data_IF_044774949815
#
_entry.id   IF_044774949815
#
_cell.length_a   1.000
_cell.length_b   1.000
_cell.length_c   1.000
_cell.angle_alpha   90.00
_cell.angle_beta   90.00
_cell.angle_gamma   90.00
#
_symmetry.space_group_name_H-M   'P 1'
#
loop_
_entity.id
_entity.type
_entity.pdbx_description
1 polymer ?
#
# COMPACT_ATOMS: atom_id res chain seq x y z
N UNK A 1 -2.45 24.59 3.01
CA UNK A 1 -2.38 24.57 1.58
C UNK A 1 -1.94 23.94 0.71
N UNK A 2 -2.81 23.63 -0.63
CA UNK A 2 -3.86 22.93 -0.97
C UNK A 2 -2.89 21.56 -1.67
N UNK A 3 -3.08 20.43 -1.17
CA UNK A 3 -2.02 18.97 -1.47
C UNK A 3 -2.98 19.08 -2.86
N UNK A 4 -2.61 19.45 -4.04
CA UNK A 4 -2.07 18.62 -4.96
C UNK A 4 -1.33 17.53 -4.71
N UNK A 5 -1.81 16.41 -4.85
CA UNK A 5 -0.74 15.68 -4.90
C UNK A 5 0.05 15.02 -6.09
N UNK A 6 0.54 15.85 -6.44
CA UNK A 6 1.26 15.57 -7.79
C UNK A 6 1.60 13.84 -8.19
N UNK A 7 0.49 13.47 -9.23
CA UNK A 7 0.41 11.83 -9.35
C UNK A 7 1.70 12.04 -10.51
N UNK A 8 2.15 10.73 -9.55
CA UNK A 8 3.79 10.05 -10.42
C UNK A 8 3.87 9.70 -12.15
N UNK A 9 4.54 10.12 -12.73
CA UNK A 9 4.29 10.12 -14.00
C UNK A 9 3.76 8.48 -14.32
N UNK A 10 4.64 7.81 -13.40
CA UNK A 10 4.50 6.24 -13.50
C UNK A 10 2.91 5.83 -13.30
N UNK A 11 2.05 6.65 -12.52
CA UNK A 11 0.92 6.48 -11.91
C UNK A 11 -0.06 6.59 -13.09
N UNK A 12 0.33 8.03 -13.56
CA UNK A 12 -0.75 8.66 -14.35
C UNK A 12 -0.33 7.92 -16.29
N UNK A 13 0.91 7.02 -16.14
CA UNK A 13 0.46 6.36 -17.72
C UNK A 13 0.20 5.14 -17.01
N UNK A 14 0.30 4.50 -16.09
CA UNK A 14 -0.81 2.99 -15.70
C UNK A 14 -2.23 3.60 -15.90
N UNK A 15 -2.74 4.52 -15.36
CA UNK A 15 -3.92 5.04 -15.43
C UNK A 15 -4.68 5.57 -16.74
N UNK A 16 -3.55 6.04 -17.54
CA UNK A 16 -4.11 6.68 -19.47
C UNK A 16 -4.15 4.88 -19.86
N UNK A 17 -3.55 4.05 -19.69
CA UNK A 17 -3.26 2.74 -20.11
C UNK A 17 -4.59 2.07 -20.21
N UNK A 18 -5.14 2.07 -18.35
CA UNK A 18 -6.31 1.22 -18.31
C UNK A 18 -7.37 2.25 -18.61
N UNK A 19 -7.86 3.53 -18.85
CA UNK A 19 -8.52 4.27 -19.13
C UNK A 19 -8.66 4.04 -21.00
N UNK A 20 -7.60 4.04 -21.44
CA UNK A 20 -7.75 3.27 -22.77
C UNK A 20 -8.52 2.09 -23.15
N UNK A 21 -8.15 1.31 -22.26
CA UNK A 21 -8.72 -0.44 -22.79
C UNK A 21 -10.15 -0.69 -22.03
N UNK A 22 -10.36 0.17 -21.16
CA UNK A 22 -11.93 0.56 -20.43
C UNK A 22 -12.64 1.29 -21.32
N UNK A 23 -12.23 2.53 -21.68
CA UNK A 23 -12.42 3.01 -22.92
C UNK A 23 -13.68 2.38 -24.12
N UNK A 24 -12.50 0.85 -24.41
CA UNK A 24 -12.25 0.65 -25.72
C UNK A 24 -13.63 -0.98 -25.15
N UNK A 25 -14.01 -1.04 -24.27
CA UNK A 25 -15.04 -2.04 -23.70
C UNK A 25 -16.13 -1.36 -23.58
N UNK A 26 -16.41 -0.05 -23.39
CA UNK A 26 -17.43 0.60 -23.24
C UNK A 26 -17.96 0.88 -24.71
N UNK A 27 -16.80 1.04 -25.41
CA UNK A 27 -17.67 1.20 -27.19
C UNK A 27 -18.35 0.37 -27.97
N UNK A 28 -17.45 -0.92 -27.42
CA UNK A 28 -18.56 -1.94 -27.42
C UNK A 28 -19.56 -2.69 -27.09
N UNK A 29 -19.73 -1.67 -25.90
CA UNK A 29 -20.58 -2.40 -25.14
C UNK A 29 -22.08 -1.61 -25.60
N UNK A 30 -21.90 -0.25 -25.85
CA UNK A 30 -22.46 0.66 -26.78
C UNK A 30 -23.44 0.03 -28.26
N UNK A 31 -22.56 -0.77 -28.61
CA UNK A 31 -22.88 -1.46 -30.36
C UNK A 31 -23.26 -2.66 -30.37
N UNK A 32 -22.70 -3.74 -29.16
CA UNK A 32 -22.98 -5.03 -29.32
C UNK A 32 -23.24 -5.39 -27.61
N UNK A 33 -24.00 -6.11 -28.02
CA UNK A 33 -24.30 -6.82 -25.89
C UNK A 33 -23.70 -7.62 -25.73
N UNK A 34 -23.32 -7.77 -24.90
CA UNK A 34 -22.48 -8.95 -24.00
C UNK A 34 -22.04 -10.30 -24.39
N UNK A 35 -23.45 -10.55 -24.93
CA UNK A 35 -23.73 -12.08 -24.86
C UNK A 35 -22.97 -12.10 -26.55
N UNK A 36 -23.26 -11.04 -27.58
CA UNK A 36 -22.71 -11.20 -28.79
C UNK A 36 -20.86 -11.70 -28.72
N UNK A 37 -20.44 -10.62 -27.56
CA UNK A 37 -19.10 -10.20 -27.43
C UNK A 37 -18.34 -11.57 -27.28
N UNK A 38 -19.20 -12.24 -26.20
CA UNK A 38 -18.59 -13.24 -25.76
C UNK A 38 -18.94 -14.65 -26.66
N UNK A 39 -19.45 -14.41 -27.65
CA UNK A 39 -19.44 -15.48 -28.50
C UNK A 39 -18.92 -15.32 -29.93
N UNK A 40 -19.71 -14.20 -30.82
CA UNK A 40 -18.97 -13.88 -32.54
C UNK A 40 -17.92 -13.23 -32.36
N UNK A 41 -17.33 -12.50 -31.25
CA UNK A 41 -16.23 -11.69 -30.85
C UNK A 41 -15.42 -12.69 -30.09
N UNK A 42 -15.21 -13.95 -29.58
CA UNK A 42 -14.77 -14.10 -28.12
C UNK A 42 -13.46 -14.07 -28.28
N UNK A 43 -12.70 -13.98 -29.41
CA UNK A 43 -11.01 -14.04 -29.43
C UNK A 43 -10.90 -12.48 -29.00
N UNK A 44 -11.32 -11.40 -30.01
CA UNK A 44 -10.83 -9.87 -29.73
C UNK A 44 -11.22 -8.98 -28.43
N UNK A 45 -12.69 -10.53 -27.85
CA UNK A 45 -13.02 -9.83 -26.61
C UNK A 45 -12.37 -10.32 -25.10
N UNK A 46 -11.37 -11.54 -25.37
CA UNK A 46 -10.93 -12.30 -24.31
C UNK A 46 -9.21 -11.27 -24.23
N UNK A 47 -9.14 -11.08 -25.59
CA UNK A 47 -7.62 -10.35 -25.65
C UNK A 47 -7.97 -9.18 -24.87
N UNK A 48 -9.03 -8.52 -24.99
CA UNK A 48 -9.70 -6.96 -24.47
C UNK A 48 -9.62 -7.15 -22.68
N UNK A 49 -10.16 -8.50 -22.39
CA UNK A 49 -10.25 -8.55 -21.11
C UNK A 49 -8.68 -8.98 -20.13
N UNK A 50 -7.63 -9.64 -21.30
CA UNK A 50 -6.79 -9.92 -20.28
C UNK A 50 -5.92 -8.60 -20.34
N UNK A 51 -5.99 -7.31 -21.65
CA UNK A 51 -5.00 -6.23 -21.40
C UNK A 51 -5.88 -5.58 -20.13
N UNK A 52 -7.19 -5.60 -19.87
CA UNK A 52 -7.63 -4.97 -18.63
C UNK A 52 -7.19 -5.55 -17.17
N UNK A 53 -7.07 -6.23 -17.27
CA UNK A 53 -6.65 -7.67 -16.02
C UNK A 53 -5.15 -7.08 -15.70
N UNK A 54 -4.43 -7.07 -17.14
CA UNK A 54 -3.25 -6.71 -16.39
C UNK A 54 -2.74 -5.28 -16.33
N UNK A 55 -3.30 -3.86 -16.89
CA UNK A 55 -3.50 -2.64 -16.24
C UNK A 55 -4.36 -2.62 -15.30
N UNK A 56 -5.15 -3.00 -15.05
CA UNK A 56 -5.82 -2.55 -13.71
C UNK A 56 -4.93 -3.43 -12.53
N UNK A 57 -4.40 -4.71 -12.86
CA UNK A 57 -3.27 -5.35 -11.78
C UNK A 57 -2.14 -4.50 -11.37
N UNK A 58 -1.25 -3.80 -12.81
CA UNK A 58 -0.27 -3.25 -12.46
C UNK A 58 -0.65 -1.27 -12.09
N UNK A 59 -1.68 -0.95 -12.31
CA UNK A 59 -2.45 0.33 -11.75
C UNK A 59 -2.27 -0.15 -9.92
N UNK A 60 -3.47 -0.79 -9.65
CA UNK A 60 -3.83 -1.48 -8.61
C UNK A 60 -2.64 -1.54 -7.75
N UNK A 61 -1.72 -2.15 -8.26
CA UNK A 61 0.04 -2.78 -7.40
C UNK A 61 0.61 -1.44 -7.32
N UNK A 62 0.63 -0.56 -8.45
CA UNK A 62 1.46 0.67 -7.94
C UNK A 62 0.84 2.15 -6.90
N UNK A 63 -0.34 1.47 -6.94
CA UNK A 63 -1.08 2.86 -6.00
C UNK A 63 -1.26 2.09 -4.82
N UNK A 64 -1.31 0.40 -4.27
CA UNK A 64 -1.53 0.13 -3.17
C UNK A 64 -0.41 -0.16 -2.30
N UNK A 65 1.06 -0.70 -3.26
CA UNK A 65 2.29 -0.90 -2.65
C UNK A 65 3.14 -0.20 -3.02
N UNK A 66 3.20 1.25 -3.78
CA UNK A 66 4.41 1.83 -4.23
C UNK A 66 4.69 2.87 -2.98
N UNK A 67 5.75 2.74 -3.04
CA UNK A 67 6.60 3.43 -1.61
C UNK A 67 7.03 2.95 -0.37
N UNK A 68 6.32 1.65 -0.61
CA UNK A 68 6.68 0.95 1.02
C UNK A 68 8.19 0.75 1.00
N UNK A 69 8.52 0.94 2.23
CA UNK A 69 9.85 0.59 2.19
C UNK A 69 9.80 -0.40 3.31
N UNK A 70 11.00 -1.51 3.28
CA UNK A 70 11.34 -2.60 4.01
C UNK A 70 12.46 -3.03 3.43
N UNK A 71 13.27 -3.56 4.80
CA UNK A 71 14.83 -4.13 4.65
C UNK A 71 14.59 -5.68 4.30
N UNK A 72 15.11 -5.39 3.12
CA UNK A 72 14.98 -7.60 2.54
C UNK A 72 15.26 -8.44 3.51
N UNK A 73 15.34 -8.54 4.78
CA UNK A 73 15.46 -9.29 5.62
C UNK A 73 14.01 -9.55 6.59
N UNK A 74 13.63 -8.81 6.22
CA UNK A 74 11.62 -8.94 6.28
C UNK A 74 10.80 -8.82 5.44
N UNK A 75 11.34 -9.10 4.51
CA UNK A 75 10.30 -8.94 3.18
C UNK A 75 9.32 -9.99 2.78
N UNK A 76 10.06 -11.47 3.82
CA UNK A 76 8.84 -12.32 3.91
C UNK A 76 7.68 -12.12 4.67
N UNK A 77 7.86 -11.44 6.16
CA UNK A 77 6.86 -11.06 7.12
C UNK A 77 5.96 -10.29 6.55
N UNK A 78 6.51 -9.19 6.19
CA UNK A 78 5.84 -8.29 5.93
C UNK A 78 5.24 -8.47 4.30
N UNK A 79 5.10 -9.05 3.76
CA UNK A 79 4.87 -9.69 2.72
C UNK A 79 3.32 -10.43 3.54
N UNK A 80 3.42 -11.37 4.32
CA UNK A 80 2.62 -12.00 5.37
C UNK A 80 1.36 -11.04 5.68
N UNK A 81 1.71 -10.24 6.51
CA UNK A 81 0.82 -8.88 6.84
C UNK A 81 -0.06 -8.57 5.77
N UNK A 82 0.88 -7.83 4.79
CA UNK A 82 0.65 -7.33 2.95
C UNK A 82 -0.69 -8.40 2.64
N UNK A 83 -0.48 -9.58 2.38
CA UNK A 83 -1.62 -10.35 1.64
C UNK A 83 -2.65 -11.14 2.53
N UNK A 84 -2.59 -10.72 4.06
CA UNK A 84 -3.71 -11.02 4.74
C UNK A 84 -4.96 -10.29 4.78
N UNK A 85 -4.00 -8.64 4.52
CA UNK A 85 -4.98 -7.34 4.40
C UNK A 85 -5.42 -7.15 3.08
N UNK A 86 -4.79 -8.00 1.99
CA UNK A 86 -5.41 -8.27 0.80
C UNK A 86 -6.61 -9.53 0.68
N UNK A 87 -6.15 -10.21 1.26
CA UNK A 87 -7.14 -11.35 1.22
C UNK A 87 -8.85 -10.67 2.28
N UNK A 88 -8.48 -10.30 3.39
CA UNK A 88 -9.77 -9.71 4.16
C UNK A 88 -10.26 -8.50 3.14
N UNK A 89 -9.72 -7.84 2.44
CA UNK A 89 -9.99 -6.66 1.39
C UNK A 89 -11.43 -7.55 0.76
N UNK A 90 -11.87 -6.59 -0.03
CA UNK A 90 -13.05 -6.87 -0.86
C UNK A 90 -12.90 -5.64 -2.12
N UNK A 91 -11.50 -4.78 -1.59
CA UNK A 91 -11.55 -3.59 -2.73
C UNK A 91 -11.06 -4.99 -4.48
N UNK A 92 -10.09 -5.88 -4.09
CA UNK A 92 -9.88 -6.28 -5.48
C UNK A 92 -11.04 -7.13 -6.28
N UNK A 93 -12.29 -7.26 -5.54
CA UNK A 93 -13.51 -7.79 -6.16
C UNK A 93 -14.01 -6.66 -7.10
N UNK A 94 -14.13 -5.33 -5.84
CA UNK A 94 -14.90 -4.30 -6.50
C UNK A 94 -14.07 -3.75 -7.17
N UNK A 95 -12.93 -3.86 -7.60
CA UNK A 95 -12.09 -3.00 -8.84
C UNK A 95 -12.60 -3.96 -9.99
N UNK A 96 -13.16 -5.49 -10.04
CA UNK A 96 -13.15 -6.13 -11.03
C UNK A 96 -14.35 -5.93 -11.99
N UNK A 97 -15.01 -5.35 -10.70
CA UNK A 97 -16.74 -5.06 -11.24
C UNK A 97 -16.63 -3.78 -11.72
N UNK A 98 -15.59 -2.82 -11.01
CA UNK A 98 -15.80 -1.83 -11.84
C UNK A 98 -15.12 -1.51 -12.95
N UNK A 99 -14.00 -2.45 -13.37
CA UNK A 99 -13.67 -2.38 -14.68
C UNK A 99 -14.56 -3.07 -15.57
N UNK A 100 -15.60 -3.94 -15.25
CA UNK A 100 -16.08 -5.21 -16.35
C UNK A 100 -17.70 -4.74 -16.19
N UNK A 101 -17.89 -4.07 -15.14
CA UNK A 101 -19.42 -3.78 -15.45
C UNK A 101 -19.94 -2.03 -15.78
N UNK A 102 -18.61 -1.65 -14.95
CA UNK A 102 -18.93 -0.03 -15.25
C UNK A 102 -17.88 0.70 -15.44
N UNK A 103 -16.82 0.15 -16.30
CA UNK A 103 -15.49 0.72 -16.82
C UNK A 103 -15.47 1.79 -15.93
N UNK A 104 -15.33 2.07 -14.81
CA UNK A 104 -15.41 3.11 -14.10
C UNK A 104 -13.71 3.41 -13.40
N UNK A 105 -12.78 4.13 -14.19
CA UNK A 105 -11.71 4.14 -13.75
C UNK A 105 -11.40 5.26 -12.52
N UNK A 106 -12.07 5.86 -12.62
CA UNK A 106 -12.59 6.73 -10.77
C UNK A 106 -12.76 5.66 -9.55
N UNK A 107 -13.47 4.85 -9.88
CA UNK A 107 -14.00 3.94 -8.71
C UNK A 107 -12.75 2.83 -8.38
N UNK A 108 -12.04 2.48 -9.92
CA UNK A 108 -10.88 1.58 -9.53
C UNK A 108 -9.74 2.18 -8.48
N UNK A 109 -9.80 3.89 -9.13
CA UNK A 109 -8.47 4.42 -7.96
C UNK A 109 -9.04 4.69 -7.01
N UNK A 110 -10.30 5.06 -6.40
CA UNK A 110 -10.54 4.94 -5.09
C UNK A 110 -10.37 4.07 -4.56
N UNK A 111 -10.80 2.38 -4.99
CA UNK A 111 -10.30 1.11 -4.11
C UNK A 111 -9.12 0.95 -4.30
N UNK A 112 -8.39 1.19 -5.38
CA UNK A 112 -7.19 0.77 -4.74
C UNK A 112 -6.12 2.00 -3.80
N UNK A 113 -6.69 3.35 -3.23
CA UNK A 113 -6.08 3.85 -2.40
C UNK A 113 -6.79 2.86 -0.98
N UNK A 114 -8.04 2.92 -1.32
CA UNK A 114 -8.37 1.95 0.12
C UNK A 114 -8.15 1.10 0.48
N UNK A 115 -7.58 0.07 -0.41
CA UNK A 115 -6.35 -1.05 -0.58
C UNK A 115 -5.24 -0.96 0.27
N UNK A 116 -4.71 0.71 -0.34
CA UNK A 116 -3.64 0.86 0.26
C UNK A 116 -3.56 1.26 1.84
N UNK A 117 -4.77 2.13 2.28
CA UNK A 117 -4.92 1.89 3.73
C UNK A 117 -4.85 0.86 4.59
N UNK A 118 -5.57 0.17 4.27
CA UNK A 118 -6.09 -1.18 4.50
C UNK A 118 -4.49 -1.89 4.81
N UNK A 119 -3.87 -1.95 3.86
CA UNK A 119 -2.21 -2.98 3.57
C UNK A 119 -1.30 -2.12 4.85
N UNK A 120 -1.72 -0.12 5.32
CA UNK A 120 -0.54 0.31 5.55
C UNK A 120 -1.25 0.64 7.60
N UNK A 121 -2.61 -0.16 7.72
CA UNK A 121 -2.98 -0.38 8.77
C UNK A 121 -2.52 -1.63 9.27
N UNK A 122 -2.73 -2.62 8.54
CA UNK A 122 -1.87 -3.95 8.73
C UNK A 122 -0.28 -3.77 8.85
N UNK A 123 0.73 -2.93 8.25
CA UNK A 123 2.11 -2.87 8.25
C UNK A 123 2.20 -2.16 9.63
N UNK A 124 1.76 -1.03 9.88
CA UNK A 124 1.42 -0.50 11.26
C UNK A 124 1.58 -1.16 12.13
N UNK A 125 1.43 -2.23 12.51
CA UNK A 125 0.92 -3.42 13.77
C UNK A 125 2.95 -3.84 13.45
N UNK A 126 3.03 -4.55 12.12
CA UNK A 126 4.44 -4.97 11.75
C UNK A 126 5.44 -3.94 11.94
N UNK A 127 5.66 -2.90 12.25
CA UNK A 127 6.20 -1.89 11.75
C UNK A 127 6.75 -1.54 13.45
N UNK A 128 5.70 -1.56 14.58
CA UNK A 128 5.55 -1.02 16.10
C UNK A 128 6.42 -2.41 16.35
N UNK A 129 6.38 -3.36 16.21
CA UNK A 129 7.26 -4.67 16.45
C UNK A 129 9.18 -4.66 16.23
N UNK A 130 9.27 -3.46 15.16
CA UNK A 130 10.54 -3.57 14.99
C UNK A 130 11.16 -2.18 15.00
N UNK A 131 10.53 -1.74 16.41
CA UNK A 131 10.77 -0.15 16.76
C UNK A 131 11.92 -0.93 17.60
N UNK A 132 13.12 0.09 17.43
CA UNK A 132 14.33 -0.09 18.62
C UNK A 132 14.49 1.44 18.85
N UNK A 133 15.65 1.60 20.12
CA UNK A 133 16.32 2.64 20.43
C UNK A 133 17.83 2.62 19.56
N UNK A 134 17.81 3.75 18.78
CA UNK A 134 19.59 3.60 18.35
C UNK A 134 20.05 4.27 19.13
N UNK A 135 21.52 4.15 19.75
CA UNK A 135 22.39 4.54 20.54
C UNK A 135 23.63 4.76 20.21
N UNK A 136 24.18 6.02 19.59
CA UNK A 136 24.85 6.12 19.14
C UNK A 136 26.40 5.94 19.97
N UNK A 137 27.50 6.20 19.67
CA UNK A 137 28.75 5.93 20.54
C UNK A 137 29.06 7.26 21.02
N UNK A 138 28.16 8.65 20.38
CA UNK A 138 28.70 9.75 21.41
C UNK A 138 27.66 9.63 22.62
N UNK A 139 26.17 9.14 22.01
CA UNK A 139 24.99 8.86 23.00
C UNK A 139 25.99 7.90 24.53
N UNK A 140 26.55 7.20 23.89
CA UNK A 140 27.35 6.00 25.37
C UNK A 140 29.01 7.21 25.82
N UNK A 141 29.12 8.17 25.55
CA UNK A 141 30.29 8.67 25.79
C UNK A 141 29.44 9.96 26.47
N UNK A 142 28.51 10.67 26.24
CA UNK A 142 27.76 12.03 26.77
C UNK A 142 26.21 11.64 27.02
N UNK A 143 26.03 11.25 28.04
CA UNK A 143 24.61 10.96 29.18
C UNK A 143 23.43 12.04 28.49
N UNK A 144 24.05 13.61 28.23
CA UNK A 144 23.34 14.24 27.62
C UNK A 144 22.80 14.02 26.47
N UNK A 145 22.77 13.57 25.71
CA UNK A 145 22.66 13.29 24.27
C UNK A 145 21.48 12.07 24.76
N UNK A 146 20.17 12.06 24.01
CA UNK A 146 19.35 11.19 24.22
C UNK A 146 19.04 10.73 23.00
N UNK A 147 18.98 9.23 23.33
CA UNK A 147 19.02 8.11 21.90
C UNK A 147 17.47 8.32 21.17
N UNK A 148 18.13 7.76 20.02
CA UNK A 148 17.22 8.42 18.79
C UNK A 148 16.11 7.27 18.38
N UNK A 149 14.77 7.49 17.88
CA UNK A 149 13.81 6.34 17.82
C UNK A 149 14.01 5.47 16.50
N UNK A 150 14.67 4.83 15.95
CA UNK A 150 14.53 3.97 15.16
C UNK A 150 13.81 2.40 14.89
N UNK A 151 13.22 2.65 13.18
CA UNK A 151 12.71 1.55 12.63
C UNK A 151 13.55 0.41 11.89
N UNK A 152 14.16 -0.46 12.82
CA UNK A 152 14.89 -1.89 11.99
C UNK A 152 14.05 -2.17 10.93
N UNK A 153 12.92 -2.58 10.28
CA UNK A 153 11.84 -2.65 9.13
C UNK A 153 12.54 -1.62 8.38
N UNK A 154 12.27 -0.61 8.33
CA UNK A 154 12.40 0.51 7.57
C UNK A 154 13.50 1.28 7.20
N UNK A 155 14.44 0.98 7.93
CA UNK A 155 15.57 1.42 7.93
C UNK A 155 15.53 3.14 8.55
N UNK A 156 14.82 3.61 9.37
CA UNK A 156 14.40 5.14 9.17
C UNK A 156 14.68 5.42 11.17
N UNK A 157 15.04 6.37 11.14
CA UNK A 157 15.09 7.40 12.69
C UNK A 157 13.92 8.26 12.80
N UNK A 158 13.64 8.63 13.91
CA UNK A 158 12.77 9.60 13.98
C UNK A 158 13.41 11.06 14.14
N UNK A 159 13.09 12.09 13.44
CA UNK A 159 14.16 13.64 13.58
C UNK A 159 13.47 14.62 13.45
N UNK A 160 13.39 15.74 13.96
CA UNK A 160 12.49 16.50 13.78
C UNK A 160 11.24 16.12 13.35
N UNK A 161 10.13 15.78 13.74
CA UNK A 161 8.92 15.31 13.50
C UNK A 161 9.23 14.31 12.70
N UNK A 162 9.85 13.93 11.60
CA UNK A 162 9.46 12.90 10.07
C UNK A 162 10.24 11.97 10.52
N UNK A 163 10.28 11.01 10.06
CA UNK A 163 10.83 9.35 9.65
C UNK A 163 12.25 10.06 8.04
N UNK A 164 13.20 10.05 8.78
CA UNK A 164 14.51 9.98 7.65
C UNK A 164 15.62 8.31 7.91
N UNK A 165 15.56 8.68 6.40
CA UNK A 165 16.34 7.37 5.98
C UNK A 165 17.84 6.94 6.78
N UNK A 166 18.07 6.16 7.23
CA UNK A 166 19.20 5.74 7.99
C UNK A 166 19.71 4.02 8.02
N UNK A 167 20.37 3.72 7.00
CA UNK A 167 20.65 2.52 6.67
C UNK A 167 22.00 2.03 7.46
N UNK A 168 22.65 2.80 7.62
CA UNK A 168 23.88 2.91 8.08
C UNK A 168 23.66 3.14 9.75
N UNK A 169 24.06 1.90 10.80
CA UNK A 169 23.87 1.57 12.18
C UNK A 169 24.80 1.31 12.84
N UNK A 170 26.39 1.25 12.10
CA UNK A 170 27.44 0.93 12.32
C UNK A 170 28.42 1.76 13.77
N UNK A 171 27.91 2.52 13.50
CA UNK A 171 28.23 3.94 14.43
C UNK A 171 27.82 3.95 15.86
N UNK A 172 26.46 2.95 16.06
CA UNK A 172 25.69 2.64 17.40
C UNK A 172 25.34 1.38 17.42
N UNK A 173 24.49 1.30 18.91
CA UNK A 173 23.70 -0.17 18.76
C UNK A 173 22.16 0.09 18.77
N UNK A 174 21.16 -0.73 18.21
CA UNK A 174 20.13 -0.99 18.04
C UNK A 174 19.04 -2.23 18.95
N UNK A 175 18.66 -1.05 20.25
CA UNK A 175 18.05 -2.20 21.27
C UNK A 175 16.87 -2.00 20.96
N UNK A 176 16.05 -3.27 20.67
CA UNK A 176 14.74 -3.72 20.67
C UNK A 176 14.08 -3.37 21.83
N UNK A 177 12.70 -2.30 21.25
CA UNK A 177 11.46 -2.12 22.25
C UNK A 177 10.72 -3.18 22.33
N UNK A 178 10.26 -3.89 23.63
CA UNK A 178 9.27 -4.44 23.99
C UNK A 178 8.16 -3.28 24.14
N UNK A 179 7.06 -3.08 22.55
CA UNK A 179 6.17 -2.45 23.22
C UNK A 179 4.74 -2.90 23.60
N UNK A 180 4.55 -2.28 25.16
CA UNK A 180 3.44 -3.05 25.63
C UNK A 180 2.33 -2.08 25.72
N UNK A 181 1.02 -2.68 25.03
CA UNK A 181 -0.04 -1.86 25.53
C UNK A 181 -0.64 -2.00 26.31
N UNK A 182 -0.96 -0.72 27.00
CA UNK A 182 -1.56 -0.61 28.17
C UNK A 182 -2.62 -1.00 27.63
N UNK A 183 -3.69 -2.33 28.23
CA UNK A 183 -5.36 -2.71 28.05
C UNK A 183 -5.84 -1.49 28.92
N UNK A 184 -6.77 -1.00 28.76
CA UNK A 184 -7.63 -0.01 29.10
C UNK A 184 -8.58 -0.79 30.53
N UNK A 185 -8.03 -0.43 31.36
CA UNK A 185 -8.70 -1.07 32.97
C UNK A 185 -10.36 -1.02 32.73
N UNK A 186 -11.12 -1.98 32.96
CA UNK A 186 -12.53 -1.84 33.00
C UNK A 186 -13.05 -0.59 33.24
N UNK A 187 -13.84 0.33 32.92
CA UNK A 187 -14.63 1.43 32.97
C UNK A 187 -15.55 0.89 34.22
N UNK A 188 -15.13 1.15 35.47
CA UNK A 188 -15.99 1.31 36.64
C UNK A 188 -17.31 1.50 36.01
N UNK A 189 -18.79 1.44 35.91
CA UNK A 189 -19.84 1.78 35.40
C UNK A 189 -20.06 3.02 36.92
N UNK A 190 -19.98 3.77 37.33
CA UNK A 190 -20.48 4.92 37.86
C UNK A 190 -21.86 4.44 38.34
N UNK A 191 -22.26 3.65 39.57
CA UNK A 191 -23.72 3.82 40.20
C UNK A 191 -24.14 4.39 40.93
#
# INVERSE_FOLDING_TARGET
MEGYVFMDEMEKALREELEKHLDTLRRNLEVVPMDVLKTKYKKPYQELKESICKAATAYTRHVSLGGIRIKQKYGDEATSYANEAVKNSQCLKRISEAAFDRQDMNEIAALAKQLREEILQVLHVFYLQHMCIYVSKECMSDHHLAPEVYNDATAQVWRNGEWQTMEDTSCGALLPVEVIYEVPGPVEAAA
#
